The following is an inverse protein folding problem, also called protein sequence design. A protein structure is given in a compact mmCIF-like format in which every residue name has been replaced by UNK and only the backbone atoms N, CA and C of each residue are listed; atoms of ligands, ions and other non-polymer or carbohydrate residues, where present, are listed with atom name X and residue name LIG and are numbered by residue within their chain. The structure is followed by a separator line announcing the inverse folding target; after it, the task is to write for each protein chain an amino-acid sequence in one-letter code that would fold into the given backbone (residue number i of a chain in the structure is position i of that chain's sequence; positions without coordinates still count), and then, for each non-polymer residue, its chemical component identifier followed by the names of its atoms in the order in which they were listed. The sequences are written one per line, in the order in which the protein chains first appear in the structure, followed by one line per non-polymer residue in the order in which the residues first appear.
data_IF_899279403314
#
_entry.id   IF_899279403314
#
_cell.length_a   1.000
_cell.length_b   1.000
_cell.length_c   1.000
_cell.angle_alpha   90.00
_cell.angle_beta   90.00
_cell.angle_gamma   90.00
#
_symmetry.space_group_name_H-M   'P 1'
#
loop_
_entity.id
_entity.type
_entity.pdbx_description
1 polymer ?
#
# COMPACT_ATOMS: atom_id res chain seq x y z
N UNK A 1 -7.98 2.37 17.82
CA UNK A 1 -7.39 1.04 18.15
C UNK A 1 -6.25 -0.01 17.20
N UNK A 2 -4.90 0.27 17.45
CA UNK A 2 -3.86 -0.87 16.66
C UNK A 2 -4.02 -2.21 17.41
N UNK A 3 -4.53 -3.15 16.34
CA UNK A 3 -4.21 -4.68 16.31
C UNK A 3 -2.50 -4.69 15.82
N UNK A 4 -1.82 -5.60 16.58
CA UNK A 4 -0.51 -6.44 16.55
C UNK A 4 0.50 -5.13 16.41
N UNK A 5 0.63 -3.72 17.16
CA UNK A 5 1.54 -3.25 17.06
C UNK A 5 2.78 -3.10 17.31
N UNK A 6 2.58 -4.72 17.75
CA UNK A 6 4.20 -5.41 18.73
C UNK A 6 4.94 -4.86 17.26
N UNK A 7 4.54 -5.52 16.16
CA UNK A 7 4.93 -5.51 14.64
C UNK A 7 5.60 -4.45 14.08
N UNK A 8 4.66 -3.01 14.21
CA UNK A 8 5.70 -1.46 14.04
C UNK A 8 7.00 -1.36 14.94
N UNK A 9 6.68 -1.74 16.44
CA UNK A 9 7.76 -1.75 17.23
C UNK A 9 9.12 -2.76 17.17
N UNK A 10 8.83 -3.80 16.01
CA UNK A 10 9.81 -4.46 16.05
C UNK A 10 10.34 -3.84 14.36
N UNK A 11 9.93 -3.42 14.14
CA UNK A 11 10.29 -3.08 12.58
C UNK A 11 10.96 -1.68 13.03
N UNK A 12 10.79 -0.90 13.92
CA UNK A 12 11.25 0.17 14.16
C UNK A 12 12.61 -0.20 15.39
N UNK A 13 12.68 -1.10 16.21
CA UNK A 13 13.41 -1.71 16.88
C UNK A 13 14.75 -2.29 15.79
N UNK A 14 14.43 -3.28 14.70
CA UNK A 14 15.15 -3.67 14.00
C UNK A 14 15.95 -2.60 13.13
N UNK A 15 15.69 -1.47 12.69
CA UNK A 15 16.25 -0.48 12.03
C UNK A 15 16.13 -0.72 10.37
N UNK A 16 15.46 -2.29 10.49
CA UNK A 16 15.69 -2.26 8.66
C UNK A 16 14.49 -1.80 8.15
N UNK A 17 14.31 -0.82 6.97
CA UNK A 17 12.96 -0.54 6.72
C UNK A 17 12.42 -1.53 5.46
N UNK A 18 11.17 -2.09 5.87
CA UNK A 18 9.98 -2.45 5.11
C UNK A 18 9.00 -1.73 4.09
N UNK A 19 8.21 -2.46 3.26
CA UNK A 19 7.79 -2.06 2.41
C UNK A 19 6.04 -2.67 2.74
N UNK A 20 5.75 -1.08 3.36
CA UNK A 20 3.91 -1.37 3.73
C UNK A 20 3.26 -1.23 2.50
N UNK A 21 2.16 -1.89 2.80
CA UNK A 21 1.44 -2.21 1.47
C UNK A 21 -0.36 -2.20 1.88
N UNK A 22 -0.97 -1.87 1.39
CA UNK A 22 -2.32 -1.75 1.73
C UNK A 22 -3.35 -1.27 0.02
N UNK A 23 -4.48 -0.98 0.56
CA UNK A 23 -5.47 -0.71 -0.46
C UNK A 23 -6.07 0.56 0.12
N UNK A 24 -7.52 1.08 -0.59
CA UNK A 24 -8.20 2.28 -0.32
C UNK A 24 -9.51 1.24 0.81
N UNK A 25 -9.24 0.77 1.89
CA UNK A 25 -10.07 0.98 2.79
C UNK A 25 -10.49 1.33 3.96
N UNK A 26 -11.67 1.68 4.23
CA UNK A 26 -12.18 2.62 4.81
C UNK A 26 -11.46 3.76 4.57
N UNK A 27 -11.16 4.31 6.46
CA UNK A 27 -10.32 5.64 6.18
C UNK A 27 -9.00 5.22 6.37
N UNK A 28 -8.07 4.82 5.35
CA UNK A 28 -6.79 4.50 5.02
C UNK A 28 -5.77 5.61 5.32
N UNK A 29 -6.50 6.97 5.58
CA UNK A 29 -5.74 7.96 6.02
C UNK A 29 -4.87 7.91 7.43
N UNK A 30 -5.28 7.06 8.45
CA UNK A 30 -5.73 6.33 9.80
C UNK A 30 -3.91 5.84 9.99
N UNK A 31 -3.78 4.68 9.00
CA UNK A 31 -2.51 3.91 8.93
C UNK A 31 -0.85 4.67 8.53
N UNK A 32 -1.26 5.82 7.82
CA UNK A 32 0.11 6.87 7.86
C UNK A 32 0.47 7.60 9.46
N UNK A 33 -0.31 7.59 10.19
CA UNK A 33 -0.86 8.26 11.70
C UNK A 33 -0.56 7.10 12.59
N UNK A 34 -0.57 6.18 12.45
CA UNK A 34 -0.42 4.59 13.00
C UNK A 34 1.34 4.12 13.12
N UNK A 35 1.90 4.40 11.66
CA UNK A 35 2.77 4.20 11.18
C UNK A 35 3.67 4.98 12.30
N UNK A 36 3.93 6.34 11.88
CA UNK A 36 4.41 7.81 12.23
C UNK A 36 4.40 7.63 13.65
N UNK A 37 3.04 7.49 14.39
CA UNK A 37 3.15 7.64 16.10
C UNK A 37 4.46 6.06 16.63
N UNK A 38 3.86 5.24 15.92
CA UNK A 38 4.89 4.62 16.68
C UNK A 38 6.35 4.14 16.35
N UNK A 39 6.81 5.52 15.59
CA UNK A 39 8.26 5.87 15.47
C UNK A 39 8.86 5.11 14.29
N UNK A 40 8.06 4.49 13.33
CA UNK A 40 8.46 4.53 12.30
C UNK A 40 8.54 5.07 11.20
N UNK A 41 10.17 5.42 11.10
CA UNK A 41 10.06 6.30 9.76
C UNK A 41 9.73 6.03 8.43
N UNK A 42 8.56 7.07 7.94
CA UNK A 42 7.70 6.34 6.43
C UNK A 42 7.72 7.00 5.51
N UNK A 43 8.28 7.04 4.14
CA UNK A 43 7.97 7.88 3.07
C UNK A 43 6.51 7.30 2.73
N UNK A 44 5.47 7.97 1.68
CA UNK A 44 4.81 7.28 1.05
C UNK A 44 4.05 7.95 -0.10
N UNK A 45 3.51 7.32 -0.77
CA UNK A 45 3.25 7.80 -2.17
C UNK A 45 1.78 8.52 -2.08
N UNK A 46 1.72 9.73 -2.79
CA UNK A 46 0.26 10.01 -3.14
C UNK A 46 0.44 11.20 -4.13
N UNK A 47 -0.91 10.82 -5.06
CA UNK A 47 -1.12 11.47 -6.13
C UNK A 47 -1.03 13.08 -5.99
N UNK A 48 -0.52 14.55 -5.64
CA UNK A 48 -0.89 15.94 -6.19
C UNK A 48 -1.90 16.14 -6.28
N UNK A 49 -2.90 16.96 -5.98
CA UNK A 49 -4.41 17.04 -6.54
C UNK A 49 -4.00 18.38 -7.42
N UNK A 50 -4.75 18.04 -8.48
CA UNK A 50 -5.01 18.82 -9.64
C UNK A 50 -5.22 20.66 -9.18
N UNK A 51 -5.89 21.17 -8.14
CA UNK A 51 -5.94 22.08 -7.39
C UNK A 51 -4.92 22.41 -6.84
N UNK A 52 -3.36 23.53 -6.53
CA UNK A 52 -2.49 23.21 -5.84
C UNK A 52 -3.09 24.08 -4.52
N UNK A 53 -4.17 24.64 -4.37
CA UNK A 53 -4.63 25.20 -2.89
C UNK A 53 -4.74 23.56 -1.63
N UNK A 54 -5.63 23.05 -2.88
CA UNK A 54 -6.33 21.68 -2.37
C UNK A 54 -5.31 20.83 -1.88
N UNK A 55 -3.74 20.37 -3.21
CA UNK A 55 -2.53 19.95 -2.68
C UNK A 55 -1.76 19.97 -0.88
N UNK A 56 -1.80 21.67 -1.14
CA UNK A 56 -1.11 22.23 -0.32
C UNK A 56 -2.05 22.34 1.47
N UNK A 57 -2.94 22.45 1.10
CA UNK A 57 -3.92 22.05 2.81
C UNK A 57 -3.67 20.99 2.97
N UNK A 58 -3.74 19.85 1.76
CA UNK A 58 -3.85 18.12 2.51
C UNK A 58 -2.34 17.91 2.90
N UNK A 59 -1.33 18.55 2.18
CA UNK A 59 0.40 18.20 2.71
C UNK A 59 0.17 18.90 4.65
N UNK A 60 -0.35 19.67 4.44
CA UNK A 60 -0.65 20.58 5.58
C UNK A 60 -1.47 19.93 6.86
N UNK A 61 -2.25 19.38 6.16
CA UNK A 61 -3.06 18.20 7.59
C UNK A 61 -2.41 17.30 7.57
N UNK A 62 -1.58 16.36 6.44
CA UNK A 62 -1.28 15.00 6.94
C UNK A 62 0.15 15.52 8.16
N UNK A 63 0.70 16.79 7.79
CA UNK A 63 2.06 17.38 8.56
C UNK A 63 1.74 16.89 10.34
N UNK A 64 0.28 17.43 10.11
CA UNK A 64 -0.07 17.74 11.73
C UNK A 64 -0.35 16.43 12.41
N UNK A 65 -0.19 15.16 11.98
CA UNK A 65 -0.09 14.15 12.52
C UNK A 65 1.34 13.21 12.12
N UNK A 66 2.36 14.32 11.69
CA UNK A 66 3.80 13.84 11.86
C UNK A 66 3.90 12.81 10.46
N UNK A 67 2.68 13.19 9.53
CA UNK A 67 3.23 12.34 7.97
C UNK A 67 4.02 13.43 7.30
N UNK A 68 4.90 13.80 7.13
CA UNK A 68 5.76 14.62 6.51
C UNK A 68 6.39 14.79 5.42
N UNK A 69 6.55 13.25 4.73
CA UNK A 69 7.44 12.42 3.81
C UNK A 69 6.49 12.37 2.64
N UNK A 70 6.23 12.88 1.40
CA UNK A 70 5.18 11.83 0.23
C UNK A 70 6.03 12.45 -0.61
N UNK A 71 7.02 10.98 -1.71
CA UNK A 71 6.53 10.94 -2.57
C UNK A 71 5.26 10.76 -3.95
N UNK A 72 5.67 11.65 -4.86
CA UNK A 72 4.45 12.01 -5.82
C UNK A 72 4.78 10.61 -6.90
N UNK A 73 3.46 10.25 -7.06
CA UNK A 73 3.32 9.44 -7.67
C UNK A 73 3.88 9.68 -9.52
N UNK A 74 4.46 8.91 -10.14
CA UNK A 74 5.19 9.17 -11.14
C UNK A 74 6.98 8.84 -11.64
N UNK A 75 7.43 9.51 -12.53
CA UNK A 75 9.01 8.66 -12.65
C UNK A 75 10.09 9.77 -11.68
N UNK A 76 9.45 10.70 -10.96
CA UNK A 76 10.32 11.19 -9.63
C UNK A 76 9.72 10.18 -8.89
N UNK A 77 8.47 10.05 -8.28
CA UNK A 77 8.18 9.25 -7.15
C UNK A 77 9.35 8.05 -6.89
N UNK A 78 9.50 7.29 -8.23
CA UNK A 78 10.15 6.00 -7.67
C UNK A 78 11.69 6.11 -7.32
N UNK A 79 12.46 7.33 -7.84
CA UNK A 79 13.69 7.89 -7.51
C UNK A 79 13.45 7.88 -5.76
N UNK A 80 12.17 8.84 -5.28
CA UNK A 80 12.30 9.38 -4.31
C UNK A 80 12.38 8.53 -3.01
N UNK A 81 11.34 7.45 -3.14
CA UNK A 81 11.09 5.90 -2.40
C UNK A 81 12.37 5.06 -2.02
N UNK A 82 13.30 5.06 -3.46
CA UNK A 82 14.22 4.05 -3.12
C UNK A 82 15.40 4.84 -2.76
N UNK A 83 15.30 6.85 -3.07
CA UNK A 83 16.43 7.30 -1.70
C UNK A 83 15.95 7.19 -0.58
N UNK A 84 14.66 7.19 -0.02
CA UNK A 84 14.00 6.93 1.29
C UNK A 84 14.25 6.09 2.22
N UNK A 85 14.37 4.58 1.07
CA UNK A 85 14.55 3.08 1.55
C UNK A 85 16.47 3.02 1.25
N UNK A 86 16.76 3.67 0.76
CA UNK A 86 18.39 4.03 0.99
C UNK A 86 19.00 4.65 2.48
N UNK A 87 18.33 5.61 2.48
CA UNK A 87 18.20 6.01 4.38
C UNK A 87 17.89 5.62 4.96
N UNK A 88 17.37 4.51 5.04
CA UNK A 88 16.73 3.70 5.74
C UNK A 88 14.88 4.09 6.47
N UNK A 89 14.66 4.75 5.61
CA UNK A 89 13.04 4.92 5.82
C UNK A 89 12.25 4.29 5.09
N UNK A 90 11.18 3.60 5.23
CA UNK A 90 10.20 2.60 5.42
C UNK A 90 9.28 3.23 4.19
N UNK A 91 8.31 2.47 3.17
CA UNK A 91 7.75 2.85 2.01
C UNK A 91 6.30 2.61 2.03
N UNK A 92 5.22 2.99 1.80
CA UNK A 92 3.66 2.95 1.76
C UNK A 92 2.92 3.01 0.57
N UNK A 93 2.87 2.26 0.18
CA UNK A 93 2.47 2.18 -1.32
C UNK A 93 0.90 1.30 -0.71
N UNK A 94 -0.32 2.01 -2.27
CA UNK A 94 -1.96 1.79 -2.45
C UNK A 94 -1.35 0.46 -3.12
N UNK A 95 -2.00 -0.60 -3.47
CA UNK A 95 -1.88 -1.39 -4.30
C UNK A 95 -3.09 -1.93 -5.41
N UNK A 96 -4.30 -1.62 -4.51
CA UNK A 96 -5.97 -1.54 -4.84
C UNK A 96 -6.36 -1.39 -6.53
N UNK A 97 -5.50 -0.60 -6.94
CA UNK A 97 -6.18 0.56 -8.01
C UNK A 97 -5.35 -0.46 -9.44
N UNK A 98 -6.07 -0.02 -10.70
CA UNK A 98 -5.35 -0.86 -11.83
C UNK A 98 -3.92 0.22 -12.14
N UNK A 99 -3.36 -0.82 -13.08
CA UNK A 99 -1.97 -0.07 -13.28
C UNK A 99 -1.62 -0.68 -14.60
N UNK A 100 -1.92 -0.29 -15.51
CA UNK A 100 -1.85 -0.59 -16.95
C UNK A 100 -0.58 -0.98 -17.36
N UNK A 101 0.59 -0.67 -16.81
CA UNK A 101 2.06 -1.45 -17.34
C UNK A 101 2.34 -2.11 -15.87
N UNK A 102 1.05 -2.91 -15.08
CA UNK A 102 1.44 -3.57 -14.28
C UNK A 102 1.83 -4.89 -14.45
N UNK A 103 2.07 -5.59 -13.80
CA UNK A 103 2.05 -7.29 -13.91
C UNK A 103 0.72 -7.96 -13.90
N UNK A 104 0.61 -8.91 -14.93
CA UNK A 104 -0.47 -9.61 -14.52
C UNK A 104 -0.67 -10.48 -13.43
N UNK A 105 -1.80 -10.42 -13.30
CA UNK A 105 -2.02 -11.65 -11.82
C UNK A 105 -3.84 -11.34 -11.92
N UNK A 106 -3.86 -12.43 -10.56
CA UNK A 106 -5.22 -12.80 -10.55
C UNK A 106 -6.07 -11.90 -9.16
N UNK A 107 -7.60 -11.27 -9.39
CA UNK A 107 -8.04 -10.49 -8.71
C UNK A 107 -9.78 -11.02 -8.50
N UNK A 108 -10.14 -11.18 -7.66
CA UNK A 108 -11.37 -12.09 -7.72
C UNK A 108 -11.44 -12.68 -8.84
N UNK A 109 -10.61 -13.77 -9.32
CA UNK A 109 -11.11 -15.10 -10.58
C UNK A 109 -11.12 -13.92 -11.95
N UNK A 110 -10.66 -12.79 -11.80
CA UNK A 110 -10.47 -12.32 -13.41
C UNK A 110 -8.77 -11.46 -13.17
N UNK A 111 -8.94 -11.21 -14.49
CA UNK A 111 -6.98 -10.49 -14.78
C UNK A 111 -7.44 -9.49 -14.83
N UNK A 112 -5.72 -8.82 -14.09
CA UNK A 112 -5.78 -7.34 -13.26
C UNK A 112 -4.24 -7.17 -13.74
N UNK A 113 -3.84 -5.99 -13.86
CA UNK A 113 -2.40 -5.54 -14.12
C UNK A 113 -2.40 -5.06 -12.56
N UNK A 114 -1.54 -5.17 -11.98
CA UNK A 114 -1.18 -4.38 -10.42
C UNK A 114 0.12 -3.80 -10.37
N UNK A 115 0.74 -3.04 -9.39
CA UNK A 115 1.91 -2.07 -9.73
C UNK A 115 2.84 -3.03 -9.05
N UNK A 116 3.94 -3.30 -9.76
CA UNK A 116 4.84 -4.25 -9.12
C UNK A 116 6.52 -3.32 -8.42
N UNK A 117 5.95 -2.27 -7.93
CA UNK A 117 7.24 -1.33 -7.13
C UNK A 117 6.81 -1.84 -5.57
N UNK A 118 6.21 -2.28 -4.94
CA UNK A 118 6.31 -2.70 -3.74
C UNK A 118 7.27 -3.56 -3.67
N UNK A 119 6.81 -5.16 -4.34
CA UNK A 119 7.91 -6.48 -4.74
C UNK A 119 9.01 -5.71 -5.15
N UNK A 120 9.24 -5.34 -5.92
CA UNK A 120 10.38 -4.66 -6.62
C UNK A 120 11.33 -3.97 -5.63
N UNK A 121 10.72 -3.15 -4.49
CA UNK A 121 11.69 -2.75 -3.78
C UNK A 121 12.15 -3.40 -2.24
N UNK A 122 10.79 -4.43 -2.07
CA UNK A 122 11.70 -5.55 -1.07
C UNK A 122 12.04 -6.59 -1.57
N UNK A 123 12.79 -6.61 -2.85
CA UNK A 123 13.76 -7.80 -3.50
C UNK A 123 14.83 -6.47 -3.68
N UNK A 124 15.07 -5.67 -3.89
CA UNK A 124 15.66 -4.93 -3.90
C UNK A 124 16.80 -4.43 -2.92
N UNK A 125 16.12 -4.51 -1.58
CA UNK A 125 16.65 -3.76 -0.21
C UNK A 125 16.69 -5.29 0.72
N UNK A 126 16.02 -6.48 -0.11
CA UNK A 126 15.81 -7.72 0.74
C UNK A 126 15.40 -7.74 2.40
N UNK A 127 13.92 -7.30 2.25
CA UNK A 127 13.49 -6.83 3.18
C UNK A 127 11.94 -7.38 2.80
N UNK A 128 10.63 -7.52 3.85
CA UNK A 128 9.06 -7.83 3.47
C UNK A 128 8.44 -6.78 3.05
N UNK A 129 7.23 -7.48 2.21
CA UNK A 129 6.10 -6.64 2.30
C UNK A 129 5.29 -6.42 3.80
N UNK A 130 5.04 -5.35 4.14
CA UNK A 130 4.18 -5.24 5.45
C UNK A 130 2.86 -5.18 5.15
N UNK A 131 1.87 -5.82 5.08
CA UNK A 131 0.09 -5.56 4.91
C UNK A 131 -0.14 -4.99 5.81
N UNK A 132 -0.83 -3.91 6.17
CA UNK A 132 -1.78 -2.95 6.80
C UNK A 132 -3.48 -3.19 6.01
N UNK A 133 -4.29 -2.90 6.93
CA UNK A 133 -6.00 -2.91 6.65
C UNK A 133 -6.16 -1.64 7.47
N UNK A 134 -7.50 -0.70 7.21
CA UNK A 134 -7.97 -0.08 8.56
C UNK A 134 -9.85 -0.45 7.96
N UNK A 135 -10.13 -0.85 9.40
CA UNK A 135 -11.80 -1.34 9.34
C UNK A 135 -12.50 0.15 10.20
N UNK A 136 -13.91 0.56 9.88
CA UNK A 136 -14.59 1.03 10.71
C UNK A 136 -14.83 0.39 11.58
N UNK A 137 -15.18 1.23 12.86
CA UNK A 137 -15.80 0.70 13.94
C UNK A 137 -17.46 1.08 13.94
N UNK A 138 -17.49 2.20 14.35
CA UNK A 138 -18.45 3.26 15.11
C UNK A 138 -18.36 4.72 15.30
N UNK A 139 -18.81 5.22 14.14
CA UNK A 139 -18.60 6.72 13.83
C UNK A 139 -17.61 7.28 13.61
N UNK A 140 -16.63 7.74 14.40
CA UNK A 140 -15.23 8.26 14.00
C UNK A 140 -14.35 7.30 14.39
N UNK A 141 -14.55 6.25 14.73
CA UNK A 141 -13.99 4.95 15.31
C UNK A 141 -13.07 4.44 14.57
N UNK A 142 -11.70 3.76 14.25
CA UNK A 142 -11.03 2.89 13.49
C UNK A 142 -10.23 2.03 14.15
N UNK A 143 -10.00 0.93 13.55
CA UNK A 143 -9.17 -0.12 14.18
C UNK A 143 -7.78 -0.08 12.55
N UNK A 144 -7.06 0.17 13.18
CA UNK A 144 -5.67 -0.44 12.09
C UNK A 144 -5.19 -1.43 12.25
N UNK A 145 -5.09 -2.43 11.70
CA UNK A 145 -4.61 -3.75 11.61
C UNK A 145 -3.25 -4.26 11.23
N UNK A 146 -1.67 -4.11 12.05
CA UNK A 146 -0.62 -4.96 11.03
C UNK A 146 -0.67 -6.28 11.02
N UNK A 147 -0.96 -6.77 9.79
CA UNK A 147 -1.18 -8.27 9.48
C UNK A 147 0.57 -8.77 9.03
N UNK A 148 0.58 -9.94 9.06
CA UNK A 148 1.59 -11.12 8.91
C UNK A 148 2.72 -10.44 7.60
N UNK A 149 3.52 -10.24 7.70
CA UNK A 149 4.28 -9.76 6.51
C UNK A 149 4.58 -10.58 5.83
N UNK A 150 4.62 -10.30 4.21
CA UNK A 150 4.51 -11.42 3.08
C UNK A 150 6.41 -11.01 2.83
N UNK A 151 6.99 -12.07 2.56
CA UNK A 151 8.06 -12.79 2.19
C UNK A 151 7.82 -12.60 0.42
N UNK A 152 8.91 -12.14 -0.11
CA UNK A 152 8.96 -12.40 -1.51
C UNK A 152 9.84 -13.30 -2.05
N UNK A 153 9.73 -14.29 -2.37
CA UNK A 153 10.56 -15.22 -3.01
C UNK A 153 11.84 -14.58 -3.61
N UNK A 154 13.20 -14.65 -3.45
CA UNK A 154 14.64 -14.41 -4.25
C UNK A 154 14.93 -15.61 -5.00
N UNK A 155 14.74 -16.30 -5.98
CA UNK A 155 15.14 -17.64 -6.31
C UNK A 155 15.64 -17.42 -7.53
N UNK A 156 15.89 -15.99 -7.95
CA UNK A 156 17.38 -15.84 -9.32
C UNK A 156 16.27 -15.24 -10.19
N UNK A 157 15.11 -15.94 -10.66
CA UNK A 157 14.28 -15.50 -11.80
C UNK A 157 13.03 -14.40 -10.97
N UNK A 158 14.29 -13.26 -10.91
CA UNK A 158 13.48 -11.94 -10.83
C UNK A 158 11.64 -11.77 -11.42
N UNK A 159 11.29 -12.14 -12.76
CA UNK A 159 10.33 -12.10 -13.23
C UNK A 159 9.43 -13.15 -12.18
N UNK A 160 9.99 -14.38 -12.15
CA UNK A 160 8.68 -15.01 -11.00
C UNK A 160 8.52 -14.61 -10.21
N UNK A 161 9.66 -13.98 -9.10
CA UNK A 161 9.37 -13.13 -7.93
C UNK A 161 8.98 -12.40 -7.69
N UNK A 162 8.78 -11.16 -8.79
CA UNK A 162 8.25 -10.17 -9.07
C UNK A 162 6.48 -10.71 -8.87
N UNK A 163 6.59 -11.55 -10.01
CA UNK A 163 5.00 -12.05 -9.94
C UNK A 163 4.56 -13.00 -8.62
N UNK A 164 5.22 -13.70 -7.99
CA UNK A 164 4.55 -14.26 -7.01
C UNK A 164 4.02 -12.79 -5.57
N UNK A 165 5.11 -11.92 -5.20
CA UNK A 165 4.41 -11.13 -4.70
C UNK A 165 3.65 -10.14 -4.82
N UNK A 166 3.48 -10.01 -6.46
CA UNK A 166 1.89 -8.81 -6.01
C UNK A 166 1.14 -10.19 -6.43
N UNK A 167 0.98 -11.25 -6.56
CA UNK A 167 0.27 -12.52 -6.34
C UNK A 167 -0.83 -12.61 -5.12
N UNK A 168 0.43 -12.03 -3.95
CA UNK A 168 0.40 -12.45 -2.60
C UNK A 168 -0.28 -10.91 -2.05
N UNK A 169 0.04 -9.66 -2.48
CA UNK A 169 -0.34 -8.62 -2.48
C UNK A 169 -2.31 -8.54 -3.30
N UNK A 170 -2.49 -9.17 -4.11
CA UNK A 170 -3.59 -8.92 -4.69
C UNK A 170 -4.70 -9.92 -3.92
N UNK A 171 -4.01 -11.62 -3.39
CA UNK A 171 -4.74 -12.59 -2.68
C UNK A 171 -5.47 -11.84 -1.05
N UNK A 172 -3.99 -10.60 -0.37
CA UNK A 172 -4.57 -10.35 0.79
C UNK A 172 -5.38 -9.05 0.53
N UNK A 173 -5.38 -8.76 -0.39
CA UNK A 173 -6.32 -7.46 -0.81
C UNK A 173 -8.05 -8.03 -0.83
N UNK A 174 -7.80 -9.05 -1.39
CA UNK A 174 -8.93 -10.09 -1.78
C UNK A 174 -9.77 -10.19 -0.75
N UNK A 175 -9.07 -11.12 0.66
CA UNK A 175 -9.56 -11.16 1.97
C UNK A 175 -9.95 -10.26 2.65
N UNK A 176 -9.31 -9.04 2.62
CA UNK A 176 -9.60 -7.83 3.41
C UNK A 176 -10.96 -7.14 2.65
N UNK A 177 -11.07 -6.96 1.26
CA UNK A 177 -12.32 -7.13 0.66
C UNK A 177 -13.41 -8.12 0.87
N UNK A 178 -13.02 -9.16 0.71
CA UNK A 178 -14.23 -10.34 1.01
C UNK A 178 -14.96 -9.94 2.37
N UNK A 179 -14.54 -9.12 3.71
CA UNK A 179 -14.40 -9.57 4.88
C UNK A 179 -15.40 -8.21 5.21
N UNK A 180 -14.96 -7.06 4.57
CA UNK A 180 -15.59 -5.44 4.29
C UNK A 180 -15.93 -4.70 3.23
N UNK A 181 -16.56 -5.59 2.01
CA UNK A 181 -16.76 -5.17 0.76
C UNK A 181 -17.67 -3.88 0.46
N UNK A 182 -17.84 -3.42 1.92
CA UNK A 182 -18.78 -1.79 1.68
C UNK A 182 -17.64 -0.77 2.13
N UNK A 183 -16.74 -1.60 2.44
CA UNK A 183 -15.51 -0.31 2.79
C UNK A 183 -14.32 -0.01 1.89
N UNK A 184 -14.16 -1.00 1.19
CA UNK A 184 -13.57 -0.26 -0.30
C UNK A 184 -13.77 0.23 -1.42
N UNK A 185 -12.70 1.89 -1.21
CA UNK A 185 -13.31 2.57 -1.91
C UNK A 185 -13.21 2.13 -3.66
N UNK A 186 -14.07 1.82 -3.79
CA UNK A 186 -14.00 1.36 -5.55
C UNK A 186 -14.58 2.09 -6.45
N UNK A 187 -14.03 3.25 -6.85
CA UNK A 187 -14.12 4.77 -7.64
C UNK A 187 -13.55 4.29 -9.06
N UNK A 188 -12.98 3.68 -8.90
CA UNK A 188 -12.01 2.97 -10.87
C UNK A 188 -12.19 1.96 -10.88
N UNK A 189 -12.43 1.73 -12.04
CA UNK A 189 -12.48 0.70 -12.60
C UNK A 189 -11.04 -0.54 -12.54
N UNK A 190 -11.27 -1.06 -11.82
CA UNK A 190 -10.43 -2.29 -11.60
C UNK A 190 -9.78 -3.84 -12.53
N UNK A 191 -10.82 -3.89 -13.14
CA UNK A 191 -10.74 -4.73 -14.30
C UNK A 191 -10.48 -4.06 -15.89
N UNK A 192 -10.50 -4.80 -16.40
CA UNK A 192 -11.07 -4.91 -17.53
C UNK A 192 -12.50 -4.31 -18.16
N UNK A 193 -12.65 -3.75 -18.91
CA UNK A 193 -13.51 -3.16 -19.80
C UNK A 193 -14.88 -4.49 -19.65
N UNK A 194 -14.35 -5.25 -20.95
CA UNK A 194 -14.85 -6.58 -21.02
C UNK A 194 -15.26 -7.46 -19.46
N UNK A 195 -14.91 -7.73 -18.81
CA UNK A 195 -15.41 -7.94 -17.24
C UNK A 195 -16.66 -6.78 -16.65
N UNK A 196 -16.31 -5.47 -16.98
CA UNK A 196 -17.80 -4.75 -16.29
C UNK A 196 -19.10 -5.29 -17.59
N UNK A 197 -18.32 -5.26 -18.78
CA UNK A 197 -19.89 -5.53 -19.72
C UNK A 197 -20.24 -6.57 -19.64
N UNK A 198 -19.80 -8.14 -19.49
CA UNK A 198 -19.96 -9.03 -19.18
C UNK A 198 -21.31 -9.25 -17.85
N UNK A 199 -21.19 -8.39 -16.77
CA UNK A 199 -22.28 -8.00 -15.83
C UNK A 199 -23.50 -7.24 -16.29
N UNK A 200 -23.50 -6.78 -17.12
CA UNK A 200 -24.61 -6.17 -18.08
C UNK A 200 -25.89 -6.88 -18.14
N UNK A 201 -25.56 -8.38 -18.81
CA UNK A 201 -25.93 -9.20 -19.35
C UNK A 201 -27.26 -9.88 -18.08
#
# INVERSE_FOLDING_TARGET
ELVNGERLAQIKASGVPVVFVSGHLSNWEVMPAAIVDSGVICEMTYRAANNPYIDKRWKESRARYGVQLFAPKGGDGSRELLAGMSRGASVALMNDQKFNSGVAGTFFGHLVHTAPAPTRLALRFGTVLQPMSVQRLKGARFRAVVHDPIEVPNTGDRSADIKAGVDAINAFMEARIRERPQEWFWVHKRWANEVYDALKD
#
